data_IF_420156162319
#
_entry.id   IF_420156162319
#
_cell.length_a   1.000
_cell.length_b   1.000
_cell.length_c   1.000
_cell.angle_alpha   90.00
_cell.angle_beta   90.00
_cell.angle_gamma   90.00
#
_symmetry.space_group_name_H-M   'P 1'
#
loop_
_entity.id
_entity.type
_entity.pdbx_description
1 polymer ?
#
# COMPACT_ATOMS: atom_id res chain seq x y z
N UNK A 1 35.04 -11.42 -12.58
CA UNK A 1 33.95 -10.49 -11.65
C UNK A 1 32.92 -10.97 -10.69
N UNK A 2 33.65 -11.28 -9.47
CA UNK A 2 32.63 -11.63 -8.40
C UNK A 2 31.83 -10.40 -7.94
N UNK A 3 30.47 -10.78 -8.60
CA UNK A 3 29.46 -9.89 -8.50
C UNK A 3 29.28 -9.92 -6.50
N UNK A 4 29.83 -9.21 -6.02
CA UNK A 4 29.35 -9.18 -4.59
C UNK A 4 27.85 -8.73 -4.26
N UNK A 5 27.29 -9.67 -3.28
CA UNK A 5 26.16 -9.82 -3.19
C UNK A 5 25.86 -8.50 -1.69
N UNK A 6 24.46 -8.05 -2.67
CA UNK A 6 24.01 -6.99 -1.87
C UNK A 6 23.76 -7.72 -0.56
N UNK A 7 24.40 -6.40 0.36
CA UNK A 7 23.76 -6.94 2.15
C UNK A 7 22.48 -7.15 2.13
N UNK A 8 22.18 -8.38 3.05
CA UNK A 8 20.97 -8.18 3.95
C UNK A 8 20.82 -7.44 4.67
N UNK A 9 19.93 -6.69 5.30
CA UNK A 9 19.83 -5.60 5.98
C UNK A 9 18.72 -4.55 5.89
N UNK A 10 18.84 -3.48 6.73
CA UNK A 10 17.24 -2.61 6.57
C UNK A 10 16.36 -2.52 5.60
N UNK A 11 17.28 -2.48 4.10
CA UNK A 11 16.64 -2.86 3.25
C UNK A 11 15.58 -3.59 2.85
N UNK A 12 15.81 -4.51 3.47
CA UNK A 12 15.01 -5.75 3.60
C UNK A 12 13.75 -5.39 4.04
N UNK A 13 13.99 -4.82 5.28
CA UNK A 13 12.43 -4.61 6.23
C UNK A 13 11.58 -3.96 4.98
N UNK A 14 11.87 -3.09 4.39
CA UNK A 14 10.99 -2.30 3.30
C UNK A 14 10.28 -3.02 2.21
N UNK A 15 10.90 -4.62 2.11
CA UNK A 15 9.81 -6.05 1.35
C UNK A 15 9.06 -6.22 2.71
N UNK A 16 9.66 -6.35 3.73
CA UNK A 16 8.60 -6.95 4.78
C UNK A 16 7.33 -5.97 4.62
N UNK A 17 7.40 -4.68 5.06
CA UNK A 17 6.38 -3.62 5.30
C UNK A 17 5.66 -3.63 3.47
N UNK A 18 6.18 -3.44 2.23
CA UNK A 18 5.53 -3.87 1.37
C UNK A 18 4.62 -5.50 1.38
N UNK A 19 5.24 -5.81 1.54
CA UNK A 19 4.48 -6.99 1.22
C UNK A 19 3.18 -7.50 2.80
N UNK A 20 3.26 -6.54 3.79
CA UNK A 20 2.32 -6.12 4.92
C UNK A 20 1.29 -5.20 4.47
N UNK A 21 1.43 -4.18 3.60
CA UNK A 21 0.26 -3.43 2.89
C UNK A 21 -0.41 -4.06 2.01
N UNK A 22 0.49 -5.11 1.14
CA UNK A 22 -0.28 -6.22 0.34
C UNK A 22 -1.40 -6.91 0.94
N UNK A 23 -0.90 -7.61 2.04
CA UNK A 23 -1.69 -8.58 3.17
C UNK A 23 -2.92 -7.59 3.76
N UNK A 24 -2.84 -6.50 3.99
CA UNK A 24 -3.69 -5.88 4.34
C UNK A 24 -5.16 -5.32 3.08
N UNK A 25 -4.60 -5.24 2.39
CA UNK A 25 -5.45 -5.11 1.25
C UNK A 25 -6.21 -6.41 0.43
N UNK A 26 -5.42 -7.49 0.12
CA UNK A 26 -5.61 -8.61 -0.72
C UNK A 26 -6.31 -9.66 0.05
N UNK A 27 -6.91 -10.52 -0.44
CA UNK A 27 -8.02 -11.45 0.56
C UNK A 27 -6.93 -12.69 0.53
N UNK A 28 -6.87 -13.35 1.46
CA UNK A 28 -6.43 -14.34 2.00
C UNK A 28 -7.24 -15.54 2.23
N UNK A 29 -6.69 -16.69 1.69
CA UNK A 29 -7.42 -18.24 1.72
C UNK A 29 -8.68 -18.36 1.21
N UNK A 30 -9.40 -19.18 1.12
CA UNK A 30 -10.59 -19.85 0.23
C UNK A 30 -12.01 -18.91 1.18
N UNK A 31 -11.83 -17.88 2.27
CA UNK A 31 -12.49 -17.36 2.89
C UNK A 31 -12.42 -15.29 2.50
N UNK A 32 -11.73 -15.68 1.54
CA UNK A 32 -11.14 -13.45 1.15
C UNK A 32 -11.41 -13.11 2.35
N UNK A 33 -10.25 -13.71 3.50
CA UNK A 33 -10.00 -12.69 4.52
C UNK A 33 -9.45 -11.35 4.34
N UNK A 34 -9.47 -10.58 4.15
CA UNK A 34 -9.11 -9.45 4.02
C UNK A 34 -8.50 -8.54 5.28
N UNK A 35 -7.24 -8.26 5.73
CA UNK A 35 -7.00 -7.50 7.10
C UNK A 35 -7.93 -6.20 7.05
N UNK A 36 -7.55 -5.46 6.14
CA UNK A 36 -8.31 -4.00 6.13
C UNK A 36 -9.54 -4.14 6.33
N UNK A 37 -10.29 -5.00 6.05
CA UNK A 37 -11.88 -4.89 6.05
C UNK A 37 -12.38 -5.04 7.63
N UNK A 38 -11.47 -6.59 8.13
CA UNK A 38 -10.96 -6.43 9.62
C UNK A 38 -11.22 -5.45 10.14
N UNK A 39 -10.13 -4.47 10.14
CA UNK A 39 -10.15 -3.74 10.92
C UNK A 39 -11.25 -2.28 10.57
N UNK A 40 -11.69 -2.38 9.68
CA UNK A 40 -12.56 -1.51 9.27
C UNK A 40 -13.57 -1.77 10.05
N UNK A 41 -14.05 -2.85 10.03
CA UNK A 41 -15.56 -3.51 10.34
C UNK A 41 -15.30 -3.51 12.27
N UNK A 42 -14.31 -3.61 12.62
CA UNK A 42 -13.46 -3.62 13.83
C UNK A 42 -14.00 -2.17 14.70
N UNK A 43 -13.69 -0.96 14.05
CA UNK A 43 -13.49 0.34 14.51
C UNK A 43 -14.52 1.24 13.65
N UNK A 44 -15.78 0.13 12.94
CA UNK A 44 -17.38 1.08 12.84
C UNK A 44 -17.16 1.68 11.62
N UNK A 45 -16.35 1.90 11.03
CA UNK A 45 -15.57 2.85 9.69
C UNK A 45 -16.39 1.98 8.20
N UNK A 46 -16.99 2.91 7.71
CA UNK A 46 -17.28 1.84 6.34
C UNK A 46 -16.03 2.34 5.36
N UNK A 47 -16.88 0.77 4.53
CA UNK A 47 -15.39 0.35 3.71
C UNK A 47 -15.24 1.61 2.33
N UNK A 48 -16.63 1.99 2.07
CA UNK A 48 -16.83 2.56 0.76
C UNK A 48 -16.86 4.15 1.12
N UNK A 49 -16.17 4.97 0.31
CA UNK A 49 -16.80 6.66 0.46
C UNK A 49 -18.33 6.89 0.62
N UNK A 50 -19.40 6.20 -0.44
CA UNK A 50 -20.54 5.94 -0.96
C UNK A 50 -21.40 5.14 -0.39
N UNK A 51 -21.28 4.37 0.39
CA UNK A 51 -22.04 3.46 1.01
C UNK A 51 -21.44 1.99 0.34
N UNK A 52 -22.21 1.59 -0.46
CA UNK A 52 -21.92 0.31 -1.53
C UNK A 52 -21.31 0.54 -2.62
N UNK A 53 -20.94 2.41 -3.18
CA UNK A 53 -19.98 2.11 -4.28
C UNK A 53 -18.83 3.85 -3.93
N UNK A 54 -18.24 3.54 -4.80
CA UNK A 54 -16.76 4.77 -5.19
C UNK A 54 -15.73 3.89 -4.15
N UNK A 55 -15.05 5.21 -3.68
CA UNK A 55 -13.41 5.17 -2.83
C UNK A 55 -13.51 4.00 -2.15
N UNK A 56 -12.69 2.96 -2.41
CA UNK A 56 -11.85 1.84 -1.58
C UNK A 56 -11.24 2.43 -0.22
N UNK A 57 -11.74 2.75 0.45
CA UNK A 57 -11.03 3.47 2.20
C UNK A 57 -10.41 2.40 2.68
N UNK A 58 -10.06 1.17 2.93
CA UNK A 58 -9.21 0.14 3.20
C UNK A 58 -7.73 0.37 2.21
N UNK A 59 -7.86 0.68 0.73
CA UNK A 59 -7.40 0.66 0.01
C UNK A 59 -6.37 1.89 0.56
N UNK A 60 -6.98 3.26 0.86
CA UNK A 60 -6.45 4.45 1.16
C UNK A 60 -5.11 3.92 2.08
N UNK A 61 -5.77 3.36 3.13
CA UNK A 61 -5.27 3.43 4.37
C UNK A 61 -4.29 2.71 4.46
N UNK A 62 -4.18 1.69 3.44
CA UNK A 62 -2.82 0.96 3.17
C UNK A 62 -1.68 2.01 3.12
N UNK A 63 -1.46 3.26 2.66
CA UNK A 63 -1.14 3.97 2.16
C UNK A 63 0.35 3.95 3.55
N UNK A 64 -0.14 4.18 5.05
CA UNK A 64 0.39 4.06 6.02
C UNK A 64 1.90 2.98 6.05
N UNK A 65 1.58 1.61 5.01
CA UNK A 65 2.49 1.03 4.79
C UNK A 65 3.21 1.68 3.50
N UNK A 66 2.83 1.62 2.88
CA UNK A 66 3.52 2.37 1.35
C UNK A 66 4.50 4.07 1.99
N UNK A 67 4.06 4.11 2.41
CA UNK A 67 4.83 5.59 2.49
C UNK A 67 6.12 5.43 3.22
N UNK A 68 5.97 4.38 4.71
CA UNK A 68 7.44 4.06 5.49
C UNK A 68 8.14 3.20 4.39
N UNK A 69 7.38 2.65 3.74
CA UNK A 69 8.25 1.64 2.49
C UNK A 69 9.38 2.32 1.72
N UNK A 70 8.72 3.45 1.18
CA UNK A 70 8.97 4.02 0.43
C UNK A 70 10.34 4.89 0.77
N UNK A 71 10.00 5.80 2.23
CA UNK A 71 11.10 6.27 2.91
C UNK A 71 12.13 5.13 3.31
N UNK A 72 12.07 4.05 3.74
CA UNK A 72 13.35 3.16 3.93
C UNK A 72 13.87 2.94 2.53
N UNK A 73 13.21 2.25 1.59
CA UNK A 73 13.50 2.38 0.09
C UNK A 73 14.88 3.02 -0.32
N UNK A 74 14.51 4.31 -0.11
CA UNK A 74 14.89 5.36 -0.81
C UNK A 74 16.65 6.08 0.01
N UNK A 75 16.18 5.85 1.67
CA UNK A 75 17.42 5.62 2.09
C UNK A 75 18.49 4.70 2.18
N UNK A 76 17.95 3.04 1.99
CA UNK A 76 18.86 1.90 1.97
C UNK A 76 18.78 1.81 0.27
N UNK A 77 19.07 2.32 -0.46
CA UNK A 77 18.86 1.97 -1.77
C UNK A 77 19.72 0.55 -2.26
N UNK A 78 21.29 0.56 -1.38
CA UNK A 78 21.90 -0.47 -1.55
C UNK A 78 21.70 -1.60 -1.19
N UNK A 79 21.35 -2.03 -0.20
CA UNK A 79 20.42 -3.09 0.08
C UNK A 79 19.63 -4.20 -1.13
N UNK A 80 19.82 -5.52 -0.63
CA UNK A 80 19.40 -6.39 -2.06
C UNK A 80 17.22 -5.88 -1.30
N UNK A 81 16.41 -5.88 -2.27
CA UNK A 81 15.05 -6.50 -2.57
C UNK A 81 14.53 -4.88 -2.49
N UNK A 82 15.35 -3.54 -2.30
CA UNK A 82 15.31 -2.23 -1.60
C UNK A 82 14.70 -1.45 -3.30
N UNK A 83 15.57 -1.84 -3.88
CA UNK A 83 14.64 -0.99 -5.07
C UNK A 83 13.64 -1.86 -6.22
N UNK A 84 13.23 -3.31 -5.89
CA UNK A 84 11.57 -3.32 -6.09
C UNK A 84 10.49 -2.72 -5.06
N UNK A 85 10.81 -2.69 -3.97
CA UNK A 85 10.10 -2.41 -2.89
C UNK A 85 10.05 -0.64 -3.14
N UNK A 86 10.90 0.15 -3.31
CA UNK A 86 10.72 1.29 -3.76
C UNK A 86 9.91 1.52 -4.62
N UNK A 87 9.82 1.10 -5.85
CA UNK A 87 8.97 1.30 -7.35
C UNK A 87 7.57 0.37 -7.12
N UNK A 88 7.73 -0.38 -6.36
CA UNK A 88 6.64 -1.44 -6.32
C UNK A 88 5.29 -0.40 -5.30
N UNK A 89 6.37 0.01 -4.17
CA UNK A 89 5.26 1.05 -3.01
C UNK A 89 5.40 2.14 -3.30
N UNK A 90 5.85 3.00 -4.05
CA UNK A 90 6.10 4.23 -4.76
C UNK A 90 4.51 4.25 -5.58
N UNK A 91 4.27 3.19 -7.07
CA UNK A 91 3.44 3.01 -7.33
C UNK A 91 2.22 3.18 -6.89
N UNK A 92 2.03 1.66 -5.61
CA UNK A 92 0.88 1.86 -5.11
C UNK A 92 0.49 3.10 -4.25
N UNK A 93 1.48 3.88 -3.71
CA UNK A 93 0.73 4.90 -3.41
C UNK A 93 0.06 6.13 -4.02
N UNK A 94 1.23 6.10 -5.77
CA UNK A 94 0.52 7.25 -6.40
C UNK A 94 -1.13 6.49 -6.72
N UNK A 95 -1.28 5.52 -6.76
CA UNK A 95 -2.63 4.95 -6.87
C UNK A 95 -3.55 4.80 -5.62
N UNK A 96 -2.75 5.21 -4.44
CA UNK A 96 -3.58 5.33 -3.40
C UNK A 96 -3.79 6.96 -3.47
N UNK A 97 -3.20 7.82 -4.10
CA UNK A 97 -3.34 9.55 -3.93
C UNK A 97 -4.77 9.41 -5.46
N UNK A 98 -4.29 8.45 -6.28
CA UNK A 98 -4.69 9.31 -7.60
C UNK A 98 -6.66 8.89 -7.46
N UNK A 99 -6.91 7.76 -6.60
CA UNK A 99 -8.30 7.66 -6.23
C UNK A 99 -9.25 8.70 -5.34
N UNK A 100 -8.56 8.97 -4.75
CA UNK A 100 -9.19 10.38 -4.02
C UNK A 100 -9.15 11.37 -4.98
N UNK A 101 -8.24 11.87 -5.47
CA UNK A 101 -8.04 12.83 -6.19
C UNK A 101 -10.01 13.22 -7.39
N UNK A 102 -9.51 11.72 -7.94
CA UNK A 102 -10.22 11.42 -9.03
C UNK A 102 -11.58 11.63 -8.42
N UNK A 103 -12.11 11.05 -7.32
CA UNK A 103 -13.32 10.84 -6.88
C UNK A 103 -14.01 12.49 -6.65
N UNK A 104 -12.85 13.00 -5.73
CA UNK A 104 -13.07 14.68 -5.69
C UNK A 104 -13.55 15.38 -7.34
N UNK A 105 -12.19 15.10 -8.04
CA UNK A 105 -12.74 15.72 -9.43
C UNK A 105 -14.08 15.55 -10.10
N UNK A 106 -14.42 14.24 -10.06
CA UNK A 106 -15.85 14.30 -10.47
C UNK A 106 -16.86 14.71 -9.75
N UNK A 107 -16.98 14.89 -7.97
CA UNK A 107 -17.67 15.56 -7.43
C UNK A 107 -17.80 17.00 -7.48
N UNK A 108 -16.74 17.64 -7.83
CA UNK A 108 -16.93 18.99 -8.54
C UNK A 108 -17.10 19.48 -10.23
N UNK A 109 -16.84 18.64 -10.84
CA UNK A 109 -17.19 18.60 -12.32
C UNK A 109 -19.27 18.31 -12.66
N UNK A 110 -19.62 17.26 -11.57
CA UNK A 110 -20.66 16.48 -11.88
C UNK A 110 -21.76 17.30 -10.63
N UNK A 111 -21.08 18.20 -9.88
CA UNK A 111 -21.87 19.38 -8.80
C UNK A 111 -22.36 20.45 -9.83
#
# INVERSE_FOLDING_TARGET
MIKQRKPLGIGTLSLLILTLGFAFNYGWGAENFRLGYYLFDLLEFPIFSNGDQGLHLPFVATAIFWIPAVIMASKYRSYYGTRVAFNVAGFMLLLCIVGPVVDIVDRFVNS
#
